data_IF_332695659259
#
_entry.id   IF_332695659259
#
_cell.length_a   1.000
_cell.length_b   1.000
_cell.length_c   1.000
_cell.angle_alpha   90.00
_cell.angle_beta   90.00
_cell.angle_gamma   90.00
#
_symmetry.space_group_name_H-M   'P 1'
#
loop_
_entity.id
_entity.type
_entity.pdbx_description
1 polymer ?
#
# COMPACT_ATOMS: atom_id res chain seq x y z
N UNK A 1 -7.00 0.05 7.75
CA UNK A 1 -8.06 1.00 6.28
C UNK A 1 -7.60 2.09 5.81
N UNK A 2 -6.46 2.63 6.04
CA UNK A 2 -5.78 4.01 5.01
C UNK A 2 -5.45 3.51 3.89
N UNK A 3 -5.23 2.28 3.46
CA UNK A 3 -4.75 1.50 1.92
C UNK A 3 -6.13 1.53 1.15
N UNK A 4 -7.25 0.88 1.79
CA UNK A 4 -8.05 1.31 0.28
C UNK A 4 -8.71 2.52 0.31
N UNK A 5 -8.70 3.49 1.10
CA UNK A 5 -8.86 5.13 0.83
C UNK A 5 -7.62 5.08 0.06
N UNK A 6 -6.41 4.71 -0.74
CA UNK A 6 -5.39 5.13 -1.97
C UNK A 6 -5.77 4.21 -2.56
N UNK A 7 -6.56 3.27 -2.77
CA UNK A 7 -6.75 1.83 -3.83
C UNK A 7 -8.19 2.82 -4.45
N UNK A 8 -8.89 3.63 -3.74
CA UNK A 8 -10.09 4.31 -4.23
C UNK A 8 -9.77 5.44 -4.84
N UNK A 9 -8.48 6.34 -4.26
CA UNK A 9 -8.20 7.55 -5.28
C UNK A 9 -7.65 7.53 -6.00
N UNK A 10 -7.18 6.06 -6.51
CA UNK A 10 -6.21 5.69 -7.93
C UNK A 10 -7.13 5.02 -8.67
N UNK A 11 -8.72 4.17 -8.07
CA UNK A 11 -9.66 3.71 -9.18
C UNK A 11 -10.74 5.37 -9.44
N UNK A 12 -10.54 5.96 -8.93
CA UNK A 12 -11.39 7.35 -9.43
C UNK A 12 -10.46 7.75 -10.36
N UNK A 13 -9.42 8.11 -10.30
CA UNK A 13 -8.37 8.61 -11.54
C UNK A 13 -8.08 7.75 -12.77
N UNK A 14 -8.63 6.38 -12.62
CA UNK A 14 -8.53 5.93 -13.48
C UNK A 14 -9.40 6.14 -14.78
N UNK A 15 -9.22 6.46 -15.91
CA UNK A 15 -10.35 6.48 -17.00
C UNK A 15 -10.61 5.46 -17.67
N UNK A 16 -11.48 4.27 -16.97
CA UNK A 16 -11.65 2.95 -17.74
C UNK A 16 -12.77 3.56 -18.87
N UNK A 17 -12.05 2.51 -20.27
CA UNK A 17 -13.16 2.41 -21.42
C UNK A 17 -14.96 1.83 -21.02
N UNK A 18 -16.07 1.99 -21.40
CA UNK A 18 -17.54 1.37 -20.69
C UNK A 18 -17.15 0.22 -21.02
N UNK A 19 -16.63 -0.69 -21.68
CA UNK A 19 -16.73 -1.79 -21.41
C UNK A 19 -15.76 -2.45 -20.05
N UNK A 20 -15.29 -1.81 -19.02
CA UNK A 20 -14.11 -2.19 -18.22
C UNK A 20 -14.91 -1.67 -16.88
N UNK A 21 -16.32 -0.73 -16.49
CA UNK A 21 -16.50 -0.31 -15.64
C UNK A 21 -17.06 -1.22 -14.60
N UNK A 22 -17.44 -2.20 -15.23
CA UNK A 22 -17.68 -3.48 -13.74
C UNK A 22 -16.22 -3.90 -13.19
N UNK A 23 -14.92 -3.20 -13.77
CA UNK A 23 -13.65 -3.80 -13.20
C UNK A 23 -13.38 -3.48 -11.86
N UNK A 24 -13.64 -2.39 -11.52
CA UNK A 24 -13.15 -1.93 -10.27
C UNK A 24 -14.26 -2.17 -9.13
N UNK A 25 -15.57 -2.73 -9.87
CA UNK A 25 -16.24 -3.36 -8.47
C UNK A 25 -15.91 -4.70 -8.46
N UNK A 26 -15.43 -5.51 -9.46
CA UNK A 26 -15.27 -6.74 -8.81
C UNK A 26 -13.64 -6.91 -8.24
N UNK A 27 -12.99 -5.86 -8.55
CA UNK A 27 -11.53 -6.05 -8.17
C UNK A 27 -11.79 -4.95 -6.40
N UNK A 28 -12.86 -4.08 -5.87
CA UNK A 28 -13.09 -3.77 -4.45
C UNK A 28 -13.34 -5.06 -3.12
N UNK A 29 -14.43 -5.90 -4.19
CA UNK A 29 -14.96 -7.00 -3.60
C UNK A 29 -14.07 -8.37 -3.45
N UNK A 30 -12.98 -8.55 -4.76
CA UNK A 30 -11.97 -9.59 -4.19
C UNK A 30 -10.91 -8.70 -3.48
N UNK A 31 -10.56 -7.76 -3.26
CA UNK A 31 -9.67 -6.75 -2.31
C UNK A 31 -10.80 -6.86 -0.80
N UNK A 32 -11.83 -6.98 -0.30
CA UNK A 32 -12.38 -6.99 0.77
C UNK A 32 -12.17 -8.93 1.27
N UNK A 33 -12.87 -9.25 0.10
CA UNK A 33 -12.97 -10.88 0.10
C UNK A 33 -11.22 -11.29 0.81
N UNK A 34 -10.40 -11.03 0.34
CA UNK A 34 -9.04 -11.39 0.35
C UNK A 34 -8.63 -11.21 1.95
N UNK A 35 -8.50 -10.29 2.72
CA UNK A 35 -8.36 -10.10 4.06
C UNK A 35 -9.36 -11.41 4.92
N UNK A 36 -10.53 -11.61 4.75
CA UNK A 36 -11.25 -12.55 6.04
C UNK A 36 -10.60 -13.64 5.37
N UNK A 37 -10.56 -14.14 4.27
CA UNK A 37 -10.23 -15.90 3.93
C UNK A 37 -8.68 -15.98 3.87
N UNK A 38 -7.81 -14.91 4.22
CA UNK A 38 -6.47 -14.86 4.83
C UNK A 38 -6.49 -15.49 6.70
N UNK A 39 -7.45 -14.51 6.93
CA UNK A 39 -7.65 -14.43 8.42
C UNK A 39 -8.14 -15.76 8.68
N UNK A 40 -9.13 -16.54 8.39
CA UNK A 40 -9.65 -17.75 8.45
C UNK A 40 -8.62 -18.94 8.30
N UNK A 41 -8.14 -18.79 7.13
CA UNK A 41 -6.65 -19.77 7.10
C UNK A 41 -5.74 -19.99 8.55
N UNK A 42 -5.22 -18.41 8.55
CA UNK A 42 -4.72 -18.30 10.13
C UNK A 42 -4.80 -19.10 11.48
N UNK A 43 -6.59 -18.38 10.95
CA UNK A 43 -6.78 -18.86 12.60
C UNK A 43 -6.93 -20.65 12.27
N UNK A 44 -7.08 -21.30 11.41
CA UNK A 44 -7.08 -22.79 11.19
C UNK A 44 -6.16 -23.25 11.40
N UNK A 45 -4.75 -22.41 10.91
CA UNK A 45 -3.22 -23.14 11.51
C UNK A 45 -2.99 -22.72 12.43
N UNK A 46 -3.24 -21.85 13.30
CA UNK A 46 -2.88 -20.77 14.71
C UNK A 46 -2.60 -22.50 15.71
N UNK A 47 -3.02 -23.96 15.21
CA UNK A 47 -2.68 -25.08 16.42
C UNK A 47 -1.66 -25.05 15.90
N UNK A 48 -1.53 -25.61 14.91
CA UNK A 48 -0.35 -26.63 14.08
C UNK A 48 1.56 -25.65 13.86
N UNK A 49 0.71 -24.09 14.06
CA UNK A 49 1.86 -23.27 13.84
C UNK A 49 2.86 -23.11 15.36
N UNK A 50 4.17 -23.73 15.39
CA UNK A 50 4.80 -23.24 16.42
C UNK A 50 5.91 -21.85 15.92
N UNK A 51 5.12 -20.34 16.80
CA UNK A 51 6.09 -19.46 16.27
C UNK A 51 7.65 -19.24 16.37
N UNK A 52 7.96 -20.52 17.19
CA UNK A 52 9.70 -20.29 18.07
C UNK A 52 10.63 -21.68 16.74
N UNK A 53 9.64 -21.92 16.02
CA UNK A 53 10.34 -23.08 15.03
C UNK A 53 11.33 -22.12 13.91
N UNK A 54 12.29 -22.53 13.59
CA UNK A 54 13.16 -21.99 12.74
C UNK A 54 12.81 -21.90 10.87
N UNK A 55 11.96 -22.60 11.05
CA UNK A 55 10.87 -23.19 9.76
C UNK A 55 9.89 -22.04 9.65
N UNK A 56 9.34 -21.61 10.72
CA UNK A 56 7.80 -20.41 10.69
C UNK A 56 8.55 -19.30 10.47
N UNK A 57 10.07 -18.72 11.20
CA UNK A 57 10.74 -17.45 11.30
C UNK A 57 11.64 -17.68 9.93
N UNK A 58 11.90 -18.66 8.79
CA UNK A 58 12.27 -18.62 7.69
C UNK A 58 11.15 -18.32 6.73
N UNK A 59 10.04 -19.17 6.75
CA UNK A 59 8.82 -18.81 5.90
C UNK A 59 8.46 -17.27 6.53
N UNK A 60 8.08 -16.57 7.50
CA UNK A 60 7.56 -15.28 7.77
C UNK A 60 8.29 -14.50 7.13
N UNK A 61 9.91 -14.42 7.10
CA UNK A 61 10.86 -13.66 7.12
C UNK A 61 10.90 -13.49 5.37
N UNK A 62 11.00 -14.73 4.43
CA UNK A 62 10.50 -14.59 3.02
C UNK A 62 9.28 -13.44 2.84
N UNK A 63 8.09 -14.28 3.27
CA UNK A 63 7.29 -13.06 3.01
C UNK A 63 6.77 -11.72 3.49
N UNK A 64 7.25 -12.06 4.24
CA UNK A 64 7.47 -10.12 5.01
C UNK A 64 8.57 -9.27 4.20
N UNK A 65 9.65 -9.74 3.75
CA UNK A 65 10.29 -9.26 2.77
C UNK A 65 10.29 -9.01 1.10
N UNK A 66 9.48 -10.13 0.85
CA UNK A 66 8.48 -10.03 -0.80
C UNK A 66 6.88 -9.01 -0.23
N UNK A 67 7.11 -8.88 0.78
CA UNK A 67 5.69 -7.83 0.95
C UNK A 67 6.19 -6.26 1.65
N UNK A 68 7.21 -6.04 1.90
CA UNK A 68 8.28 -5.01 2.07
C UNK A 68 8.85 -4.52 0.56
N UNK A 69 8.87 -5.57 0.24
CA UNK A 69 9.32 -4.96 -1.29
C UNK A 69 7.95 -4.44 -2.31
N UNK A 70 6.92 -5.39 -2.24
CA UNK A 70 6.01 -4.56 -2.93
C UNK A 70 5.39 -3.54 -2.35
N UNK A 71 5.45 -3.29 -1.19
CA UNK A 71 5.25 -2.11 -0.40
C UNK A 71 6.00 -0.75 -0.80
N UNK A 72 7.26 -0.96 -0.42
CA UNK A 72 8.53 0.23 -1.50
C UNK A 72 8.21 0.64 -2.59
N UNK A 73 7.82 -0.59 -3.47
CA UNK A 73 7.74 -0.02 -4.97
C UNK A 73 6.69 0.72 -5.62
N UNK A 74 5.02 -0.40 -4.30
CA UNK A 74 4.11 0.78 -5.10
C UNK A 74 4.16 2.44 -4.47
N UNK A 75 4.48 2.60 -2.90
CA UNK A 75 4.97 3.91 -2.28
C UNK A 75 5.68 4.70 -3.06
N UNK A 76 7.35 4.19 -4.03
CA UNK A 76 8.35 5.02 -4.42
C UNK A 76 7.63 4.93 -6.12
N UNK A 77 7.13 4.37 -6.54
CA UNK A 77 7.24 4.16 -8.01
C UNK A 77 5.68 4.46 -8.38
N UNK A 78 4.87 3.85 -7.54
CA UNK A 78 3.58 3.84 -8.44
C UNK A 78 2.85 5.25 -8.15
N UNK A 79 3.17 5.53 -6.44
CA UNK A 79 2.96 7.14 -6.06
C UNK A 79 3.49 8.37 -5.88
N UNK A 80 4.73 8.15 -5.70
CA UNK A 80 5.65 9.19 -5.37
C UNK A 80 6.14 9.50 -7.07
N UNK A 81 6.51 8.87 -7.72
CA UNK A 81 6.96 8.86 -8.85
C UNK A 81 5.92 9.80 -9.71
N UNK A 82 4.25 9.34 -9.34
CA UNK A 82 3.56 9.84 -10.51
C UNK A 82 3.17 11.05 -9.69
N UNK A 83 3.08 11.26 -8.87
CA UNK A 83 2.88 12.17 -8.18
C UNK A 83 3.33 13.94 -8.43
N UNK A 84 4.85 13.12 -8.00
CA UNK A 84 5.83 14.06 -8.46
C UNK A 84 7.11 14.58 -9.70
N UNK A 85 6.87 13.20 -10.25
CA UNK A 85 7.74 12.83 -11.87
C UNK A 85 7.11 13.55 -13.05
N UNK A 86 5.94 12.85 -12.83
CA UNK A 86 5.03 12.40 -14.05
C UNK A 86 3.94 13.82 -14.32
N UNK A 87 3.24 14.90 -13.13
CA UNK A 87 2.88 15.84 -13.24
C UNK A 87 3.64 16.74 -13.43
N UNK A 88 4.17 16.84 -14.46
CA UNK A 88 4.99 18.41 -14.88
C UNK A 88 3.31 19.47 -14.73
N UNK A 89 2.53 19.44 -14.77
CA UNK A 89 2.23 20.71 -14.21
C UNK A 89 2.15 21.53 -13.18
N UNK A 90 2.05 20.70 -11.86
CA UNK A 90 2.75 20.83 -10.77
C UNK A 90 3.92 21.61 -10.62
N UNK A 91 5.00 21.50 -11.58
CA UNK A 91 6.26 21.74 -11.48
C UNK A 91 6.16 23.49 -12.56
N UNK A 92 5.55 23.39 -13.05
CA UNK A 92 5.53 24.73 -14.19
C UNK A 92 4.28 25.87 -13.74
N UNK A 93 3.50 25.22 -12.93
CA UNK A 93 1.86 26.21 -12.59
C UNK A 93 2.50 26.33 -11.14
N UNK A 94 2.35 25.43 -10.25
CA UNK A 94 2.75 25.91 -8.80
C UNK A 94 3.66 26.18 -7.71
N UNK A 95 3.34 27.24 -7.21
CA UNK A 95 4.67 27.85 -6.15
C UNK A 95 5.25 26.83 -5.53
N UNK A 96 6.75 26.68 -5.48
CA UNK A 96 7.66 26.06 -4.77
C UNK A 96 7.29 25.70 -3.30
N UNK A 97 6.40 27.15 -2.78
CA UNK A 97 6.01 26.17 -1.06
C UNK A 97 5.27 25.32 -1.31
N UNK A 98 4.02 24.77 -2.47
CA UNK A 98 3.17 23.95 -1.66
C UNK A 98 4.20 22.70 -1.79
N UNK A 99 4.62 22.09 -3.38
CA UNK A 99 5.70 21.60 -3.33
C UNK A 99 6.71 20.95 -2.59
N UNK A 100 6.52 22.08 -1.41
CA UNK A 100 7.82 21.54 -0.12
C UNK A 100 6.89 21.40 0.94
N UNK A 101 5.51 21.77 1.17
CA UNK A 101 4.79 21.05 1.76
C UNK A 101 4.49 19.68 1.69
N UNK A 102 4.20 19.53 0.38
CA UNK A 102 3.80 18.02 0.06
C UNK A 102 5.03 16.99 0.37
N UNK A 103 6.15 17.55 0.34
CA UNK A 103 7.58 16.35 0.84
C UNK A 103 7.65 16.47 2.07
N UNK A 104 7.55 17.77 2.74
CA UNK A 104 7.17 17.38 4.42
C UNK A 104 5.77 16.80 4.88
N UNK A 105 4.89 16.47 4.06
CA UNK A 105 3.62 15.81 4.63
C UNK A 105 4.50 13.96 4.53
N UNK A 106 4.65 13.90 3.37
CA UNK A 106 5.42 12.72 3.28
C UNK A 106 6.52 12.15 3.93
N UNK A 107 7.60 12.88 4.30
CA UNK A 107 8.62 12.42 5.64
C UNK A 107 7.55 12.55 7.31
N UNK A 108 7.28 13.08 6.87
CA UNK A 108 6.34 13.33 8.44
C UNK A 108 5.87 12.32 8.47
N UNK A 109 4.70 11.69 7.37
CA UNK A 109 3.97 10.64 7.69
C UNK A 109 5.02 9.50 7.59
N UNK A 110 6.18 9.10 6.68
CA UNK A 110 7.13 8.13 7.06
C UNK A 110 7.46 7.83 8.40
N UNK A 111 8.19 9.27 8.75
CA UNK A 111 8.63 9.44 10.15
C UNK A 111 8.31 9.01 11.38
N UNK A 112 6.84 9.44 11.32
CA UNK A 112 5.60 8.82 12.41
C UNK A 112 5.37 7.60 11.91
N UNK A 113 5.01 6.83 10.98
CA UNK A 113 4.92 5.39 10.89
C UNK A 113 6.76 4.38 11.35
N UNK A 114 7.57 5.10 11.12
CA UNK A 114 8.64 4.27 11.86
C UNK A 114 8.53 4.65 12.92
N UNK A 115 8.37 5.72 14.15
CA UNK A 115 8.36 5.49 15.73
C UNK A 115 7.82 4.89 15.73
N UNK A 116 6.28 4.76 15.21
CA UNK A 116 5.27 3.74 15.94
C UNK A 116 5.75 2.26 15.77
N UNK A 117 6.15 1.71 14.43
CA UNK A 117 7.40 0.40 14.31
C UNK A 117 8.21 0.43 15.33
N UNK A 118 8.93 1.30 15.93
CA UNK A 118 10.08 1.02 16.82
C UNK A 118 9.59 0.69 18.16
N UNK A 119 7.67 1.29 18.83
CA UNK A 119 7.12 0.97 19.99
C UNK A 119 5.91 -0.42 19.78
N UNK A 120 6.14 -1.34 18.40
CA UNK A 120 5.38 -1.99 17.93
C UNK A 120 5.77 -3.39 18.04
#
# INVERSE_FOLDING_TARGET
>A
MFEGLGLGARLSQLSLPTRYRRLPLWASLLYSFVTPLGLTIGLGLRNTYNPNSATALMVSGCLDSFSAGILLYTGLVELLAHDFVFNKTLLLEHSNCRLTFDIVCVVSGAGLMALLGRWA
#
